data_IF_075955921947
#
_entry.id   IF_075955921947
#
_cell.length_a   1.000
_cell.length_b   1.000
_cell.length_c   1.000
_cell.angle_alpha   90.00
_cell.angle_beta   90.00
_cell.angle_gamma   90.00
#
_symmetry.space_group_name_H-M   'P 1'
#
loop_
_entity.id
_entity.type
_entity.pdbx_description
1 polymer ?
#
# COMPACT_ATOMS: atom_id res chain seq x y z
N UNK A 1 22.24 -1.26 14.96
CA UNK A 1 22.52 -1.96 15.70
C UNK A 1 24.09 -1.61 16.68
N UNK A 2 24.19 -0.13 16.45
CA UNK A 2 25.56 0.39 17.19
C UNK A 2 25.13 0.59 18.45
N UNK A 3 25.91 0.32 19.60
CA UNK A 3 25.72 0.42 20.66
C UNK A 3 25.98 1.41 21.16
N UNK A 4 25.06 2.19 21.60
CA UNK A 4 25.00 3.62 21.87
C UNK A 4 23.60 4.51 21.38
N UNK A 5 23.70 6.21 21.79
CA UNK A 5 23.26 6.71 20.89
C UNK A 5 23.20 6.77 19.03
N UNK A 6 22.00 7.06 18.51
CA UNK A 6 21.87 6.69 17.29
C UNK A 6 22.51 8.25 16.79
N UNK A 7 23.28 8.25 16.24
CA UNK A 7 23.84 9.42 15.26
C UNK A 7 22.56 9.21 14.01
N UNK A 8 21.97 10.51 14.07
CA UNK A 8 21.42 11.02 12.19
C UNK A 8 22.11 11.89 11.59
N UNK A 9 21.64 11.85 10.18
CA UNK A 9 22.51 12.71 9.25
C UNK A 9 21.87 14.83 9.63
N UNK A 10 20.96 14.70 10.23
CA UNK A 10 20.07 16.08 10.63
C UNK A 10 21.38 16.49 12.29
N UNK A 11 22.56 15.77 12.42
CA UNK A 11 23.02 16.29 13.86
C UNK A 11 23.20 15.83 15.42
N UNK A 12 21.26 15.51 15.26
CA UNK A 12 21.15 15.12 16.89
C UNK A 12 21.26 13.59 16.74
N UNK A 13 21.29 13.11 18.23
CA UNK A 13 21.33 11.63 18.41
C UNK A 13 20.19 11.25 19.22
N UNK A 14 19.53 9.89 18.95
CA UNK A 14 18.54 9.10 19.18
C UNK A 14 18.91 7.91 20.42
N UNK A 15 18.66 8.24 21.42
CA UNK A 15 18.44 7.44 22.58
C UNK A 15 17.68 6.48 22.86
N UNK A 16 18.43 4.93 22.37
CA UNK A 16 17.35 4.27 22.21
C UNK A 16 17.65 3.59 23.94
N UNK A 17 16.48 2.61 24.83
CA UNK A 17 16.77 2.07 26.23
C UNK A 17 16.89 0.61 25.93
N UNK A 18 16.41 -0.20 24.47
CA UNK A 18 16.67 -1.53 24.51
C UNK A 18 17.19 -1.77 23.29
N UNK A 19 17.92 -2.93 22.90
CA UNK A 19 18.31 -3.12 22.10
C UNK A 19 18.00 -4.02 20.70
N UNK A 20 18.43 -4.96 19.90
CA UNK A 20 17.93 -5.96 19.21
C UNK A 20 17.16 -6.96 20.29
N UNK A 21 16.89 -7.58 21.30
CA UNK A 21 16.75 -7.96 22.38
C UNK A 21 14.85 -7.73 22.44
N UNK A 22 14.69 -6.41 21.86
CA UNK A 22 13.07 -5.93 21.83
C UNK A 22 12.23 -6.63 20.35
N UNK A 23 12.96 -7.08 19.39
CA UNK A 23 12.47 -7.72 18.86
C UNK A 23 11.76 -9.37 19.11
N UNK A 24 12.10 -9.63 20.68
CA UNK A 24 12.23 -10.81 21.06
C UNK A 24 10.78 -10.86 21.42
N UNK A 25 10.14 -9.60 22.09
CA UNK A 25 8.61 -9.75 22.43
C UNK A 25 7.72 -9.09 21.54
N UNK A 26 8.26 -8.33 19.86
CA UNK A 26 7.42 -7.68 19.53
C UNK A 26 6.48 -8.56 18.65
N UNK A 27 4.89 -8.16 18.52
CA UNK A 27 4.01 -8.56 17.51
C UNK A 27 4.08 -7.68 16.08
N UNK A 28 5.33 -6.63 16.21
CA UNK A 28 5.38 -5.84 14.83
C UNK A 28 6.64 -5.71 14.74
N UNK A 29 6.95 -5.83 13.65
CA UNK A 29 8.63 -5.51 13.51
C UNK A 29 8.45 -4.15 12.22
N UNK A 30 9.02 -3.35 12.58
CA UNK A 30 9.14 -2.15 11.22
C UNK A 30 10.59 -2.02 11.10
N UNK A 31 11.07 -2.40 9.59
CA UNK A 31 12.57 -1.91 8.86
C UNK A 31 11.98 -0.48 8.03
N UNK A 32 12.25 0.54 9.08
CA UNK A 32 11.54 1.86 7.76
C UNK A 32 12.34 2.35 7.39
N UNK A 33 13.74 1.83 7.07
CA UNK A 33 15.15 2.58 6.04
C UNK A 33 16.40 0.94 5.92
N UNK A 34 16.84 1.86 5.09
CA UNK A 34 18.21 0.85 5.29
C UNK A 34 19.67 2.03 4.77
N UNK A 35 20.39 1.74 4.60
CA UNK A 35 21.68 2.78 4.04
C UNK A 35 21.43 2.62 2.96
N UNK A 36 21.68 3.96 2.22
CA UNK A 36 21.66 4.04 0.57
C UNK A 36 22.39 3.41 -0.33
N UNK A 37 23.78 2.93 0.58
CA UNK A 37 24.63 1.86 -0.47
C UNK A 37 24.42 0.38 -0.27
N UNK A 38 23.08 0.33 0.09
CA UNK A 38 22.48 -1.21 0.30
C UNK A 38 23.36 -2.49 0.67
N UNK A 39 24.58 -1.17 1.91
CA UNK A 39 25.02 -2.46 2.29
C UNK A 39 24.61 -3.52 3.54
N UNK A 40 25.73 -4.70 3.36
CA UNK A 40 24.69 -5.88 4.06
C UNK A 40 24.93 -5.65 5.45
N UNK A 41 23.53 -6.13 5.97
CA UNK A 41 22.84 -6.17 7.48
C UNK A 41 23.77 -6.82 8.36
N UNK A 42 24.05 -7.10 9.49
CA UNK A 42 24.44 -7.36 10.47
C UNK A 42 24.02 -8.37 10.75
N UNK A 43 24.76 -9.97 10.99
CA UNK A 43 23.96 -10.97 11.62
C UNK A 43 23.51 -11.21 12.84
N UNK A 44 23.42 -10.29 13.86
CA UNK A 44 22.79 -10.04 14.74
C UNK A 44 21.13 -9.54 14.42
N UNK A 45 20.83 -8.38 13.55
CA UNK A 45 19.89 -8.19 12.89
C UNK A 45 19.25 -9.30 12.45
N UNK A 46 19.89 -9.97 11.47
CA UNK A 46 19.40 -10.80 10.64
C UNK A 46 18.63 -11.98 11.21
N UNK A 47 19.69 -12.79 12.35
CA UNK A 47 19.01 -13.34 13.36
C UNK A 47 17.65 -13.18 14.09
N UNK A 48 17.77 -11.41 14.63
CA UNK A 48 16.45 -11.36 15.19
C UNK A 48 15.49 -10.73 14.61
N UNK A 49 15.38 -10.60 12.98
CA UNK A 49 14.41 -10.88 12.46
C UNK A 49 13.62 -12.15 12.18
N UNK A 50 14.58 -13.03 11.91
CA UNK A 50 14.35 -14.32 11.42
C UNK A 50 13.70 -14.84 12.94
N UNK A 51 13.82 -14.59 13.83
CA UNK A 51 13.58 -15.01 15.15
C UNK A 51 12.18 -14.63 15.42
N UNK A 52 12.30 -13.29 15.75
CA UNK A 52 10.81 -12.52 15.46
C UNK A 52 9.67 -13.28 14.65
N UNK A 53 10.01 -12.79 13.08
CA UNK A 53 9.44 -13.63 11.91
C UNK A 53 8.73 -15.29 12.70
N UNK A 54 9.68 -15.86 12.74
CA UNK A 54 9.59 -17.25 13.10
C UNK A 54 8.41 -17.46 14.41
N UNK A 55 8.47 -16.76 15.36
CA UNK A 55 7.72 -16.36 16.57
C UNK A 55 6.12 -16.46 16.13
N UNK A 56 5.86 -15.55 14.73
CA UNK A 56 4.90 -14.72 13.91
C UNK A 56 4.49 -13.59 14.62
N UNK A 57 5.36 -12.63 14.62
CA UNK A 57 5.98 -10.84 14.51
C UNK A 57 5.80 -10.90 13.01
N UNK A 58 4.61 -10.13 12.62
CA UNK A 58 4.38 -9.22 11.31
C UNK A 58 5.82 -8.67 11.30
N UNK A 59 6.29 -8.58 10.07
CA UNK A 59 7.35 -7.78 9.87
C UNK A 59 7.31 -6.93 8.17
N UNK A 60 7.72 -5.56 8.77
CA UNK A 60 7.17 -4.61 7.82
C UNK A 60 8.82 -4.05 7.26
N UNK A 61 9.10 -3.90 5.89
CA UNK A 61 9.73 -3.44 5.55
C UNK A 61 9.66 -2.34 4.46
N UNK A 62 10.00 -0.89 4.82
CA UNK A 62 9.62 0.71 4.10
C UNK A 62 11.18 0.96 3.30
N UNK A 63 10.16 1.03 1.88
CA UNK A 63 11.61 1.64 1.21
C UNK A 63 12.54 0.55 1.15
N UNK A 64 14.10 0.96 1.36
CA UNK A 64 15.36 0.26 1.29
C UNK A 64 14.80 -0.86 2.52
N UNK A 65 14.16 -0.39 3.68
CA UNK A 65 14.16 -1.72 4.44
C UNK A 65 13.34 -3.14 4.52
N UNK A 66 13.39 -3.29 2.49
CA UNK A 66 13.40 -4.61 2.22
C UNK A 66 14.46 -5.42 1.61
N UNK A 67 15.45 -4.42 2.16
CA UNK A 67 16.81 -5.10 1.87
C UNK A 67 17.53 -6.22 2.90
N UNK A 68 17.28 -5.64 4.51
CA UNK A 68 17.78 -6.63 5.72
C UNK A 68 16.79 -7.86 5.44
N UNK A 69 15.59 -7.71 5.27
CA UNK A 69 14.55 -8.58 5.29
C UNK A 69 14.62 -9.70 3.84
N UNK A 70 15.14 -8.99 2.85
CA UNK A 70 16.10 -10.52 1.77
C UNK A 70 16.81 -11.33 1.94
N UNK A 71 18.18 -10.29 2.85
CA UNK A 71 19.07 -10.89 3.46
C UNK A 71 18.57 -12.17 4.51
N UNK A 72 17.38 -11.50 5.47
CA UNK A 72 16.90 -12.93 5.67
C UNK A 72 16.40 -14.06 5.58
N UNK A 73 16.05 -13.90 4.14
CA UNK A 73 15.72 -14.75 3.71
C UNK A 73 14.05 -15.01 3.73
N UNK A 74 13.36 -13.58 4.49
CA UNK A 74 12.04 -13.43 5.18
C UNK A 74 11.04 -13.04 3.02
N UNK A 75 12.03 -13.05 2.42
CA UNK A 75 11.35 -12.21 0.89
C UNK A 75 11.41 -13.36 -0.05
N UNK A 76 12.05 -14.43 0.42
CA UNK A 76 12.12 -15.63 -0.94
C UNK A 76 10.85 -16.24 -1.20
N UNK A 77 10.54 -16.21 -2.85
CA UNK A 77 9.21 -16.34 -3.10
C UNK A 77 8.36 -15.53 -3.17
N UNK A 78 8.22 -14.30 -2.67
CA UNK A 78 6.92 -13.39 -2.31
C UNK A 78 6.98 -12.50 -3.15
N UNK A 79 6.20 -11.74 -3.06
CA UNK A 79 5.97 -10.35 -3.92
C UNK A 79 6.02 -9.41 -2.95
N UNK A 80 7.22 -8.42 -3.60
CA UNK A 80 7.45 -7.16 -2.87
C UNK A 80 7.46 -5.84 -3.56
N UNK A 81 7.62 -5.24 -2.71
CA UNK A 81 7.69 -3.47 -3.20
C UNK A 81 9.12 -2.75 -2.40
N UNK A 82 9.72 -2.07 -3.08
CA UNK A 82 11.27 -1.53 -2.30
C UNK A 82 11.16 0.22 -3.09
N UNK A 83 11.81 0.87 -3.08
CA UNK A 83 11.75 2.21 -3.67
C UNK A 83 12.32 1.61 -5.28
N UNK A 84 11.86 2.69 -6.10
CA UNK A 84 11.76 1.99 -7.46
C UNK A 84 12.82 2.00 -8.11
N UNK A 85 14.02 3.34 -6.82
CA UNK A 85 15.35 3.78 -7.69
C UNK A 85 16.43 2.33 -7.36
N UNK A 86 15.84 1.41 -6.56
CA UNK A 86 16.59 0.48 -5.41
C UNK A 86 15.89 -1.14 -5.93
N UNK A 87 15.08 -0.76 -6.78
CA UNK A 87 14.01 -2.39 -7.19
C UNK A 87 14.85 -3.41 -8.21
N UNK A 88 15.62 -2.80 -9.28
CA UNK A 88 16.42 -3.48 -9.99
C UNK A 88 17.53 -4.10 -9.36
N UNK A 89 18.27 -3.78 -8.15
CA UNK A 89 19.31 -3.95 -7.25
C UNK A 89 18.84 -4.63 -6.43
N UNK A 90 17.81 -4.94 -5.81
CA UNK A 90 17.08 -5.47 -4.82
C UNK A 90 16.96 -7.33 -5.50
N UNK A 91 16.42 -6.85 -6.92
CA UNK A 91 15.94 -7.97 -8.01
C UNK A 91 17.48 -8.74 -7.76
N UNK A 92 18.60 -7.98 -8.51
CA UNK A 92 19.96 -8.56 -8.58
C UNK A 92 20.34 -9.42 -7.70
N UNK A 93 20.46 -8.63 -6.52
CA UNK A 93 20.74 -9.53 -5.18
C UNK A 93 20.28 -10.80 -4.70
N UNK A 94 18.80 -10.31 -4.71
CA UNK A 94 17.87 -11.85 -4.24
C UNK A 94 17.20 -12.19 -5.37
N UNK A 95 17.94 -12.86 -6.33
CA UNK A 95 17.06 -13.62 -7.76
C UNK A 95 15.68 -14.58 -7.25
N UNK A 96 15.49 -14.64 -5.98
CA UNK A 96 14.09 -15.49 -5.31
C UNK A 96 13.36 -14.68 -5.16
N UNK A 97 13.26 -12.86 -4.70
CA UNK A 97 12.58 -12.06 -4.30
C UNK A 97 11.47 -11.85 -5.80
N UNK A 98 10.53 -11.18 -5.63
CA UNK A 98 10.07 -11.04 -7.41
C UNK A 98 9.04 -9.79 -7.11
N UNK A 99 10.20 -8.79 -7.22
CA UNK A 99 10.16 -7.16 -7.19
C UNK A 99 9.14 -6.55 -7.87
N UNK A 100 8.38 -5.61 -7.34
CA UNK A 100 7.17 -5.08 -7.95
C UNK A 100 7.55 -3.70 -7.55
N UNK A 101 8.07 -3.30 -8.50
CA UNK A 101 8.65 -1.41 -8.94
C UNK A 101 7.28 -0.65 -9.54
N UNK A 102 6.08 -1.43 -9.52
CA UNK A 102 4.68 -0.40 -10.08
C UNK A 102 3.54 -0.15 -9.44
N UNK A 103 4.17 -0.70 -7.86
CA UNK A 103 3.26 -0.49 -6.50
C UNK A 103 3.67 0.14 -5.40
N UNK A 104 2.98 0.98 -4.94
CA UNK A 104 3.41 1.66 -3.07
C UNK A 104 3.55 0.32 -2.49
N UNK A 105 3.34 -0.77 -2.52
CA UNK A 105 3.04 -1.83 -0.95
C UNK A 105 2.13 -2.87 -1.49
N UNK A 106 2.93 -3.97 -0.71
CA UNK A 106 2.40 -5.31 -1.25
C UNK A 106 2.57 -6.22 0.12
N UNK A 107 1.09 -6.40 0.42
CA UNK A 107 0.89 -7.26 1.85
C UNK A 107 1.07 -8.75 1.63
N UNK A 108 1.64 -9.15 2.04
CA UNK A 108 1.92 -10.52 2.03
C UNK A 108 1.23 -11.60 3.16
N UNK A 109 0.46 -10.61 4.27
CA UNK A 109 -0.05 -11.37 5.33
C UNK A 109 0.76 -11.19 6.41
N UNK A 110 1.88 -11.70 6.60
CA UNK A 110 3.16 -12.41 7.56
C UNK A 110 3.91 -11.20 7.38
N UNK A 111 4.38 -10.51 6.28
CA UNK A 111 5.51 -9.85 5.57
C UNK A 111 4.50 -8.46 4.67
N UNK A 112 5.08 -7.30 5.10
CA UNK A 112 4.59 -6.23 4.07
C UNK A 112 5.68 -5.39 3.73
N UNK A 113 5.57 -5.11 2.23
CA UNK A 113 6.97 -4.15 1.72
C UNK A 113 6.06 -3.15 1.18
N UNK A 114 7.04 -1.93 1.19
CA UNK A 114 6.32 -0.84 0.57
C UNK A 114 7.83 0.18 0.04
N UNK A 115 7.46 0.94 -0.87
CA UNK A 115 8.40 1.73 -2.14
C UNK A 115 8.94 2.94 -0.87
N UNK A 116 8.29 3.30 0.31
CA UNK A 116 8.90 4.02 1.51
C UNK A 116 7.94 5.44 1.35
N UNK A 117 8.78 6.49 2.24
CA UNK A 117 8.61 7.93 2.07
C UNK A 117 6.69 7.70 2.13
N UNK A 118 6.39 8.61 1.36
CA UNK A 118 4.35 8.77 1.52
C UNK A 118 3.94 7.42 1.18
N UNK A 119 4.55 6.26 0.39
CA UNK A 119 3.93 5.04 0.30
C UNK A 119 3.96 4.59 1.91
N UNK A 120 5.07 4.63 2.24
CA UNK A 120 5.64 4.27 3.75
C UNK A 120 4.27 4.41 4.61
N UNK A 121 3.51 5.51 4.81
CA UNK A 121 2.49 6.05 5.48
C UNK A 121 0.99 5.40 4.77
N UNK A 122 0.76 5.28 3.53
CA UNK A 122 0.07 4.22 2.88
C UNK A 122 0.35 2.66 3.63
N UNK A 123 1.18 2.56 3.74
CA UNK A 123 1.73 0.92 4.31
C UNK A 123 1.07 0.81 5.63
N UNK A 124 1.62 1.47 6.62
CA UNK A 124 1.43 2.04 8.06
C UNK A 124 -0.08 2.12 8.50
N UNK A 125 -1.09 2.82 7.46
CA UNK A 125 -1.93 3.23 7.34
C UNK A 125 -2.77 1.71 7.37
N UNK A 126 -2.72 0.82 5.77
CA UNK A 126 -2.93 -0.12 5.88
C UNK A 126 -3.23 -1.56 6.79
N UNK A 127 -1.85 -1.06 7.21
CA UNK A 127 -1.38 -2.23 8.71
C UNK A 127 -2.45 -1.45 9.84
N UNK A 128 -2.60 -0.65 10.31
CA UNK A 128 -3.10 -0.40 11.00
C UNK A 128 -4.70 -0.21 10.80
N UNK A 129 -5.19 -0.24 9.70
CA UNK A 129 -6.71 -0.60 9.56
C UNK A 129 -6.81 -1.99 9.87
N UNK A 130 -5.89 -3.23 9.37
CA UNK A 130 -6.24 -4.54 9.37
C UNK A 130 -6.78 -4.57 11.09
N UNK A 131 -5.70 -3.79 11.58
CA UNK A 131 -5.31 -4.36 13.25
C UNK A 131 -6.59 -3.42 14.23
N UNK A 132 -6.81 -2.03 13.89
CA UNK A 132 -7.12 -1.35 14.62
C UNK A 132 -8.35 -1.20 13.79
N UNK A 133 -8.85 -1.26 12.32
CA UNK A 133 -10.44 -1.16 11.83
C UNK A 133 -10.16 0.45 10.97
N UNK A 134 -11.14 0.49 10.34
CA UNK A 134 -10.98 1.66 9.36
C UNK A 134 -11.27 3.34 9.91
N UNK A 135 -12.19 2.85 11.01
CA UNK A 135 -12.42 3.83 11.50
C UNK A 135 -11.01 4.63 12.33
N UNK A 136 -10.70 3.92 12.88
CA UNK A 136 -8.92 4.83 13.88
C UNK A 136 -7.97 4.75 12.75
N UNK A 137 -7.92 3.88 11.15
CA UNK A 137 -6.77 4.52 10.84
C UNK A 137 -7.30 5.90 9.66
N UNK A 138 -8.50 5.67 9.79
CA UNK A 138 -9.34 7.32 9.14
C UNK A 138 -8.94 8.18 9.83
N UNK A 139 -9.26 8.30 11.40
CA UNK A 139 -8.90 9.35 12.14
C UNK A 139 -7.46 9.70 12.18
N UNK A 140 -6.52 8.17 12.44
CA UNK A 140 -4.85 8.79 12.28
C UNK A 140 -4.53 9.77 10.78
N UNK A 141 -5.17 9.13 10.32
CA UNK A 141 -4.99 9.62 8.23
C UNK A 141 -5.22 11.29 8.64
N UNK A 142 -6.65 11.77 8.73
CA UNK A 142 -6.88 12.78 9.41
C UNK A 142 -5.80 13.40 9.84
N UNK A 143 -5.09 13.17 10.94
CA UNK A 143 -4.60 13.99 11.78
C UNK A 143 -2.75 14.37 11.38
N UNK A 144 -2.90 13.22 10.14
CA UNK A 144 -1.60 13.32 9.27
C UNK A 144 -1.75 14.39 8.31
N UNK A 145 -2.66 14.55 7.59
CA UNK A 145 -3.66 15.24 6.82
C UNK A 145 -3.29 14.51 5.10
N UNK A 146 -3.32 13.03 5.38
CA UNK A 146 -3.47 12.16 4.03
C UNK A 146 -4.11 11.64 4.06
N UNK A 147 -4.24 11.17 2.57
CA UNK A 147 -5.85 10.47 2.68
C UNK A 147 -5.74 9.33 3.22
N UNK A 148 -7.38 8.92 3.52
CA UNK A 148 -7.31 7.83 4.73
C UNK A 148 -6.97 6.89 4.01
N UNK A 149 -7.12 6.03 2.57
CA UNK A 149 -6.57 4.77 2.15
C UNK A 149 -5.96 5.35 -0.08
N UNK A 150 -4.82 4.71 0.15
CA UNK A 150 -4.21 4.60 -1.25
C UNK A 150 -4.20 3.18 -1.13
N UNK A 151 -4.29 2.47 -2.63
CA UNK A 151 -4.26 1.05 -3.10
C UNK A 151 -2.79 0.92 -3.57
N UNK A 152 -2.05 -0.08 -2.74
CA UNK A 152 -0.94 -0.36 -2.51
C UNK A 152 -0.51 -0.84 -4.35
N UNK A 153 -1.80 -1.23 -5.03
CA UNK A 153 -1.46 -1.19 -6.41
C UNK A 153 -1.16 -0.06 -7.12
N UNK A 154 -1.20 0.96 -6.54
CA UNK A 154 -1.12 2.42 -7.49
C UNK A 154 0.49 2.35 -7.75
N UNK A 155 0.74 2.97 -8.98
CA UNK A 155 2.40 2.82 -9.30
C UNK A 155 2.84 3.98 -8.42
N UNK A 156 4.63 3.57 -7.91
CA UNK A 156 5.09 4.68 -7.53
C UNK A 156 5.67 5.93 -8.39
N UNK A 157 5.84 5.48 -9.27
CA UNK A 157 6.46 6.89 -10.08
C UNK A 157 5.48 7.28 -11.69
N UNK A 158 5.35 8.69 -11.62
CA UNK A 158 4.98 9.34 -12.77
C UNK A 158 6.13 10.40 -13.40
N UNK A 159 6.96 9.51 -14.40
CA UNK A 159 7.92 9.66 -14.95
C UNK A 159 8.12 11.32 -15.73
N UNK A 160 7.15 11.94 -15.39
CA UNK A 160 7.17 13.06 -16.11
C UNK A 160 6.14 14.41 -15.37
N UNK A 161 6.46 14.92 -14.76
CA UNK A 161 5.24 16.15 -14.19
C UNK A 161 4.60 16.62 -15.98
N UNK A 162 3.64 16.70 -15.63
CA UNK A 162 2.78 17.00 -17.36
C UNK A 162 3.32 18.39 -17.33
N UNK A 163 3.67 18.91 -18.57
CA UNK A 163 3.97 20.36 -18.81
C UNK A 163 2.64 20.94 -18.45
N UNK A 164 1.98 22.03 -17.74
CA UNK A 164 1.29 22.42 -17.88
C UNK A 164 0.66 23.09 -18.93
N UNK A 165 -0.06 22.55 -20.08
CA UNK A 165 -0.83 23.04 -20.86
C UNK A 165 -2.19 22.91 -20.72
N UNK A 166 -3.13 23.94 -21.50
CA UNK A 166 -4.90 23.67 -21.47
C UNK A 166 -5.45 22.47 -21.87
N UNK A 167 -4.20 21.68 -22.94
CA UNK A 167 -4.52 20.02 -22.55
C UNK A 167 -4.67 19.03 -21.54
N UNK A 168 -3.77 19.71 -20.22
CA UNK A 168 -3.78 18.79 -19.00
C UNK A 168 -4.13 19.62 -17.81
N UNK A 169 -4.88 20.40 -18.09
CA UNK A 169 -6.33 20.90 -17.35
C UNK A 169 -7.53 19.88 -17.85
N UNK A 170 -7.80 20.01 -18.70
CA UNK A 170 -8.80 19.17 -19.17
C UNK A 170 -8.83 17.72 -18.79
N UNK A 171 -7.09 17.15 -19.40
CA UNK A 171 -6.78 16.21 -18.99
C UNK A 171 -7.48 15.33 -17.25
N UNK A 172 -7.03 16.39 -16.32
CA UNK A 172 -7.11 16.11 -15.19
C UNK A 172 -8.33 16.12 -14.83
N UNK A 173 -9.07 17.31 -14.94
CA UNK A 173 -10.95 17.22 -15.20
C UNK A 173 -11.63 16.19 -15.40
N UNK A 174 -11.44 15.24 -16.65
CA UNK A 174 -11.67 14.11 -17.02
C UNK A 174 -11.35 13.30 -15.89
N UNK A 175 -10.25 12.72 -15.48
CA UNK A 175 -9.85 11.66 -14.06
C UNK A 175 -10.02 12.18 -13.24
N UNK A 176 -10.75 13.59 -12.42
CA UNK A 176 -11.39 13.78 -11.10
C UNK A 176 -12.88 13.31 -11.58
N UNK A 177 -13.63 13.88 -12.98
CA UNK A 177 -14.88 13.28 -13.06
C UNK A 177 -15.25 11.85 -13.39
N UNK A 178 -14.21 11.07 -13.42
CA UNK A 178 -14.12 9.72 -13.29
C UNK A 178 -14.03 9.17 -12.22
N UNK A 179 -13.17 9.53 -11.13
CA UNK A 179 -12.98 9.22 -9.90
C UNK A 179 -14.20 9.74 -9.00
N UNK A 180 -15.04 10.58 -9.37
CA UNK A 180 -16.26 11.15 -8.43
C UNK A 180 -17.22 9.97 -9.03
N UNK A 181 -17.32 9.84 -10.09
CA UNK A 181 -18.27 8.61 -10.73
C UNK A 181 -18.12 7.47 -11.24
N UNK A 182 -17.11 6.40 -10.53
CA UNK A 182 -16.38 4.64 -10.84
C UNK A 182 -17.65 4.40 -11.82
N UNK A 183 -18.99 4.49 -10.86
CA UNK A 183 -20.64 3.50 -11.10
C UNK A 183 -20.49 3.58 -12.94
N UNK A 184 -20.20 4.59 -13.37
CA UNK A 184 -20.67 4.97 -14.67
C UNK A 184 -19.80 4.02 -16.02
N UNK A 185 -20.30 4.44 -17.13
CA UNK A 185 -19.61 3.40 -18.08
C UNK A 185 -18.80 4.58 -18.41
N UNK A 186 -17.28 4.42 -18.83
CA UNK A 186 -16.66 5.26 -19.06
C UNK A 186 -15.40 4.68 -20.53
N UNK A 187 -16.15 4.95 -21.87
CA UNK A 187 -15.50 4.53 -23.09
C UNK A 187 -14.43 5.24 -23.16
N UNK A 188 -13.32 4.76 -23.65
CA UNK A 188 -11.94 5.60 -23.87
C UNK A 188 -12.48 6.68 -24.71
N UNK A 189 -13.02 6.77 -25.87
CA UNK A 189 -13.36 7.21 -27.38
C UNK A 189 -14.18 8.85 -26.68
N UNK A 190 -15.04 8.16 -25.74
CA UNK A 190 -15.81 9.31 -24.75
C UNK A 190 -14.83 10.43 -23.84
N UNK A 191 -13.94 9.71 -23.12
CA UNK A 191 -12.98 10.91 -22.57
C UNK A 191 -11.87 10.96 -23.18
N UNK A 192 -11.66 10.49 -24.07
CA UNK A 192 -10.42 11.16 -25.51
C UNK A 192 -11.51 12.41 -25.53
N UNK A 193 -12.61 12.34 -26.43
CA UNK A 193 -13.28 13.43 -26.69
C UNK A 193 -13.26 14.68 -25.62
N UNK A 194 -13.90 14.20 -24.71
CA UNK A 194 -13.69 15.33 -23.36
C UNK A 194 -12.56 15.69 -23.36
N UNK A 195 -11.55 15.23 -23.28
CA UNK A 195 -10.17 15.78 -22.74
C UNK A 195 -9.71 16.96 -24.26
N UNK A 196 -10.59 16.74 -25.14
CA UNK A 196 -10.23 17.56 -26.50
C UNK A 196 -8.86 16.30 -27.18
N UNK A 197 -8.59 14.91 -26.98
CA UNK A 197 -7.85 14.66 -27.59
C UNK A 197 -7.96 13.17 -28.18
N UNK A 198 -7.05 12.94 -29.39
CA UNK A 198 -7.17 11.76 -30.45
C UNK A 198 -7.89 10.46 -29.25
N UNK A 199 -8.37 9.21 -29.02
CA UNK A 199 -7.79 7.98 -28.38
C UNK A 199 -6.41 7.96 -27.97
N UNK A 200 -5.76 7.56 -29.13
CA UNK A 200 -3.94 7.41 -29.20
C UNK A 200 -3.06 8.65 -28.46
N UNK A 201 -3.58 9.66 -28.63
CA UNK A 201 -3.01 10.93 -27.23
C UNK A 201 -3.49 10.55 -26.11
N UNK A 202 -4.82 10.37 -25.99
CA UNK A 202 -5.61 10.38 -24.70
C UNK A 202 -4.70 8.82 -23.58
N UNK A 203 -4.68 7.84 -24.69
CA UNK A 203 -3.93 6.58 -23.84
C UNK A 203 -2.63 6.66 -23.75
N UNK A 204 -1.79 6.71 -24.42
CA UNK A 204 -0.02 7.45 -24.13
C UNK A 204 -0.25 8.44 -22.94
N UNK A 205 -0.98 9.72 -23.07
CA UNK A 205 -0.78 10.71 -21.92
C UNK A 205 -1.48 9.63 -20.50
N UNK A 206 -2.60 9.35 -20.74
CA UNK A 206 -2.69 8.27 -19.46
C UNK A 206 -1.95 7.37 -18.95
N UNK A 207 -1.27 6.46 -19.49
CA UNK A 207 -0.22 5.55 -19.43
C UNK A 207 0.71 6.40 -18.52
N UNK A 208 1.54 7.40 -19.02
CA UNK A 208 2.77 8.47 -18.89
C UNK A 208 2.22 9.10 -17.78
N UNK A 209 1.12 9.79 -17.26
CA UNK A 209 0.52 10.87 -16.44
C UNK A 209 0.07 9.52 -14.82
N UNK A 210 -0.12 8.26 -15.03
CA UNK A 210 -0.78 7.00 -14.33
C UNK A 210 0.29 6.08 -13.82
N UNK A 211 0.96 5.68 -14.82
CA UNK A 211 1.25 4.58 -15.10
C UNK A 211 0.70 3.12 -15.09
N UNK A 212 -0.45 3.19 -15.23
CA UNK A 212 -1.12 2.37 -15.60
C UNK A 212 -1.86 2.39 -17.03
N UNK A 213 -2.67 1.07 -17.43
CA UNK A 213 -3.64 1.61 -18.60
C UNK A 213 -5.04 2.41 -17.42
N UNK A 214 -6.13 2.35 -18.84
CA UNK A 214 -7.13 2.81 -17.86
C UNK A 214 -7.89 2.28 -17.17
N UNK A 215 -8.31 1.04 -18.23
CA UNK A 215 -8.64 -0.14 -17.65
C UNK A 215 -8.63 -0.84 -16.53
N UNK A 216 -7.02 -0.53 -15.93
CA UNK A 216 -6.44 -1.29 -14.36
C UNK A 216 -7.41 0.16 -13.58
N UNK A 217 -6.54 0.85 -14.42
CA UNK A 217 -6.84 2.42 -12.96
C UNK A 217 -8.51 2.20 -12.79
N UNK A 218 -8.90 2.31 -13.63
CA UNK A 218 -10.64 1.87 -13.48
C UNK A 218 -11.25 0.88 -12.15
N UNK A 219 -10.48 -0.13 -12.44
CA UNK A 219 -10.25 -1.35 -11.84
C UNK A 219 -10.32 -0.91 -10.54
N UNK A 220 -9.36 -0.01 -10.09
CA UNK A 220 -8.85 0.16 -9.05
C UNK A 220 -9.65 1.03 -8.02
N UNK A 221 -10.35 1.72 -8.77
CA UNK A 221 -11.11 3.37 -8.20
C UNK A 221 -12.37 2.46 -8.02
N UNK A 222 -12.77 1.47 -9.12
CA UNK A 222 -13.87 0.88 -8.38
C UNK A 222 -13.65 -0.44 -7.31
N UNK A 223 -12.72 -0.43 -6.92
CA UNK A 223 -12.42 -1.78 -5.87
C UNK A 223 -11.95 -0.88 -4.69
N UNK A 224 -11.35 0.50 -4.46
CA UNK A 224 -11.15 1.76 -3.70
C UNK A 224 -13.19 2.43 -3.40
N UNK A 225 -13.89 2.18 -3.88
CA UNK A 225 -15.51 2.50 -3.48
C UNK A 225 -15.85 1.23 -2.82
N UNK A 226 -15.77 0.46 -3.68
CA UNK A 226 -15.88 -0.45 -3.23
C UNK A 226 -15.88 -1.58 -1.61
N UNK A 227 -14.79 -1.09 -1.67
CA UNK A 227 -14.21 -1.10 -0.11
C UNK A 227 -14.67 0.14 1.17
N UNK A 228 -14.73 1.49 0.83
CA UNK A 228 -15.80 2.31 1.38
C UNK A 228 -17.03 1.56 1.57
N UNK A 229 -17.75 1.51 0.74
CA UNK A 229 -19.20 1.27 1.04
C UNK A 229 -19.15 -0.18 1.94
N UNK A 230 -18.04 -0.93 1.92
CA UNK A 230 -18.03 -2.58 3.00
C UNK A 230 -18.22 -1.87 4.36
N UNK A 231 -16.90 -0.82 4.58
CA UNK A 231 -16.56 -0.29 5.64
C UNK A 231 -17.80 0.66 6.54
N UNK A 232 -18.20 1.12 5.32
CA UNK A 232 -19.13 2.14 6.29
C UNK A 232 -20.25 2.13 6.29
N UNK A 233 -21.27 0.90 5.43
CA UNK A 233 -22.59 1.11 5.21
C UNK A 233 -22.67 -0.56 5.37
N UNK A 234 -23.98 -0.79 5.71
CA UNK A 234 -24.30 -2.47 6.25
C UNK A 234 -25.11 -2.76 4.48
N UNK A 235 -25.07 -2.31 3.56
CA UNK A 235 -25.52 -2.34 2.37
C UNK A 235 -25.38 -3.31 1.23
N UNK A 236 -26.12 -4.38 0.69
CA UNK A 236 -25.97 -5.52 0.48
C UNK A 236 -25.19 -5.96 -0.38
N UNK A 237 -24.14 -7.11 -0.78
CA UNK A 237 -23.14 -6.89 -1.42
C UNK A 237 -23.41 -6.76 -3.25
N UNK A 238 -24.54 -6.82 -3.40
CA UNK A 238 -24.96 -6.72 -4.68
C UNK A 238 -25.62 -5.03 -5.39
N UNK A 239 -26.11 -4.49 -3.80
CA UNK A 239 -26.32 -2.66 -3.89
C UNK A 239 -24.17 -2.01 -3.93
N UNK A 240 -23.45 -2.86 -3.25
CA UNK A 240 -21.78 -2.73 -3.06
C UNK A 240 -21.30 -2.90 -5.09
N UNK A 241 -21.97 -3.81 -5.41
CA UNK A 241 -21.62 -3.85 -6.41
C UNK A 241 -22.15 -3.22 -7.62
N UNK A 242 -23.17 -2.49 -7.76
CA UNK A 242 -23.75 -1.63 -8.33
C UNK A 242 -23.28 -0.10 -8.24
N UNK A 243 -23.26 0.25 -6.80
CA UNK A 243 -22.64 1.61 -6.48
C UNK A 243 -21.03 1.88 -6.86
N UNK A 244 -20.37 0.40 -6.92
CA UNK A 244 -19.31 0.57 -7.20
C UNK A 244 -18.91 0.28 -8.76
N UNK A 245 -19.81 -0.10 -9.51
CA UNK A 245 -19.79 0.24 -10.91
C UNK A 245 -19.54 -1.60 -11.89
N UNK A 246 -19.32 -2.16 -10.57
CA UNK A 246 -18.87 -3.73 -11.22
C UNK A 246 -20.60 -4.56 -11.74
N UNK A 247 -21.47 -3.73 -11.61
CA UNK A 247 -22.99 -4.21 -12.46
C UNK A 247 -23.38 -5.41 -12.06
N UNK A 248 -22.55 -6.60 -11.04
CA UNK A 248 -23.20 -7.95 -10.40
C UNK A 248 -22.07 -8.19 -9.36
N UNK A 249 -22.75 -8.36 -8.71
CA UNK A 249 -22.16 -8.99 -6.96
C UNK A 249 -21.13 -10.48 -7.50
N UNK A 250 -21.38 -11.15 -8.60
CA UNK A 250 -20.02 -12.11 -9.28
C UNK A 250 -18.91 -11.02 -10.04
N UNK A 251 -18.88 -10.26 -10.48
CA UNK A 251 -18.17 -9.15 -11.09
C UNK A 251 -17.37 -9.11 -9.82
N UNK A 252 -18.10 -7.99 -8.65
CA UNK A 252 -17.40 -7.32 -7.59
C UNK A 252 -16.81 -8.95 -6.79
N UNK A 253 -17.10 -9.91 -6.80
CA UNK A 253 -16.59 -10.98 -6.01
C UNK A 253 -14.90 -10.99 -6.99
N UNK A 254 -15.16 -11.64 -8.23
CA UNK A 254 -14.01 -12.27 -8.90
C UNK A 254 -12.98 -10.51 -8.55
N UNK A 255 -13.16 -9.86 -9.18
CA UNK A 255 -12.41 -8.91 -9.22
C UNK A 255 -11.86 -8.41 -7.64
N UNK A 256 -12.26 -8.61 -6.46
CA UNK A 256 -12.23 -7.82 -5.15
C UNK A 256 -11.59 -9.61 -4.89
N UNK A 257 -11.45 -10.51 -5.19
CA UNK A 257 -10.33 -12.05 -4.90
C UNK A 257 -9.39 -11.28 -5.09
N UNK A 258 -9.30 -11.21 -6.62
CA UNK A 258 -8.17 -11.26 -7.21
C UNK A 258 -7.05 -9.87 -7.01
N UNK A 259 -7.61 -8.66 -6.59
CA UNK A 259 -6.84 -7.72 -6.13
C UNK A 259 -6.43 -7.62 -4.62
N UNK A 260 -7.29 -7.82 -4.00
CA UNK A 260 -7.55 -8.24 -2.36
C UNK A 260 -7.21 -9.57 -1.45
N UNK A 261 -7.17 -10.91 -2.18
CA UNK A 261 -7.31 -12.17 -1.94
C UNK A 261 -8.54 -12.62 -1.06
N UNK A 262 -9.03 -11.74 -0.80
CA UNK A 262 -10.05 -12.13 -0.15
C UNK A 262 -11.56 -12.13 -0.70
N UNK A 263 -13.02 -12.68 0.00
CA UNK A 263 -14.24 -12.00 -0.43
C UNK A 263 -14.64 -10.85 0.11
N UNK A 264 -15.47 -10.32 -0.95
CA UNK A 264 -16.35 -9.01 0.10
C UNK A 264 -16.90 -8.88 1.56
N UNK A 265 -17.62 -10.11 1.55
CA UNK A 265 -18.30 -10.46 2.93
C UNK A 265 -17.62 -10.89 3.82
N UNK A 266 -16.21 -11.18 3.54
CA UNK A 266 -15.03 -11.71 4.69
C UNK A 266 -14.22 -10.16 4.83
N UNK A 267 -14.20 -9.46 4.00
CA UNK A 267 -13.64 -8.08 4.34
C UNK A 267 -14.55 -7.17 5.34
N UNK A 268 -15.95 -7.46 5.05
CA UNK A 268 -16.50 -6.14 5.57
C UNK A 268 -16.52 -6.99 7.06
N UNK A 269 -16.89 -8.23 7.24
CA UNK A 269 -16.69 -8.53 8.85
C UNK A 269 -15.29 -8.49 9.45
N UNK A 270 -14.37 -8.55 8.94
CA UNK A 270 -12.66 -8.11 9.48
C UNK A 270 -13.21 -6.69 9.60
N UNK A 271 -13.38 -5.71 9.11
CA UNK A 271 -13.67 -4.35 8.91
C UNK A 271 -14.60 -3.41 9.88
N UNK A 272 -15.62 -4.14 9.58
CA UNK A 272 -16.94 -3.79 10.66
C UNK A 272 -16.78 -4.27 12.11
N UNK A 273 -16.37 -5.38 12.45
CA UNK A 273 -16.13 -6.05 13.74
C UNK A 273 -15.52 -5.12 14.34
N UNK A 274 -15.72 -4.31 15.04
CA UNK A 274 -15.23 -3.33 16.14
C UNK A 274 -14.28 -4.43 16.89
N UNK A 275 -13.34 -4.01 17.64
CA UNK A 275 -12.01 -4.45 18.65
C UNK A 275 -12.77 -5.19 19.32
N UNK A 276 -13.50 -7.01 19.35
CA UNK A 276 -13.83 -7.52 20.99
C UNK A 276 -13.18 -7.08 21.82
N UNK A 277 -13.60 -6.17 22.57
CA UNK A 277 -12.69 -5.58 23.55
C UNK A 277 -12.31 -6.20 24.89
N UNK A 278 -11.05 -6.62 25.15
CA UNK A 278 -10.68 -7.48 26.00
C UNK A 278 -11.25 -6.99 27.21
N UNK A 279 -12.00 -7.53 28.39
CA UNK A 279 -12.30 -6.62 29.10
C UNK A 279 -11.31 -5.78 29.86
N UNK A 280 -10.92 -5.02 30.16
CA UNK A 280 -11.14 -4.00 30.94
C UNK A 280 -10.99 -4.46 32.62
N UNK A 281 -10.07 -5.19 33.44
CA UNK A 281 -10.39 -5.59 34.69
C UNK A 281 -10.18 -3.93 35.14
N UNK A 282 -11.11 -3.29 35.60
CA UNK A 282 -10.52 -2.47 36.57
C UNK A 282 -10.37 -2.91 38.32
N UNK A 283 -8.80 -2.90 38.41
CA UNK A 283 -7.72 -2.78 39.68
C UNK A 283 -8.38 -1.60 40.44
N UNK A 284 -9.06 -2.10 41.41
CA UNK A 284 -9.57 -1.09 41.97
C UNK A 284 -7.92 -0.68 43.11
#
# INVERSE_FOLDING_TARGET
VDEGPLQTAAGFAIATRRGLDALDDADIVVMPAWHDDCRPAPEALLGALQRAHARGARVVGLCLGAFPLAEAGLLDGRTVATHWASADELARRHPRVNVNEEVLYVDEGDVLTSAGVAAGLDCCLHLLRQLCGAEAANSVARRLLVAPHRDGGQAQFIERPLPVSSGDERFAQVLEWVTRHPQREHGIDALAERAAMSRRTFTRHFRQATGTSFKQWLLNQRIAHARQLLETSGVSIEVVAQEAGFGTALSLRQHFRAVLRTSPSAYRKQFQAGPSSPGVQTLN
#
